data_IF_868652633776
#
_entry.id   IF_868652633776
#
_cell.length_a   1.000
_cell.length_b   1.000
_cell.length_c   1.000
_cell.angle_alpha   90.00
_cell.angle_beta   90.00
_cell.angle_gamma   90.00
#
_symmetry.space_group_name_H-M   'P 1'
#
loop_
_entity.id
_entity.type
_entity.pdbx_description
1 polymer ?
#
# COMPACT_ATOMS: atom_id res chain seq x y z
N UNK A 1 -14.67 2.55 -14.83
CA UNK A 1 -13.13 2.65 -13.73
C UNK A 1 -13.47 2.30 -12.87
N UNK A 2 -12.35 1.58 -11.53
CA UNK A 2 -12.18 0.94 -10.80
C UNK A 2 -12.41 2.54 -9.91
N UNK A 3 -13.42 2.57 -8.69
CA UNK A 3 -13.69 3.43 -7.75
C UNK A 3 -12.22 3.46 -6.92
N UNK A 4 -11.49 4.48 -6.18
CA UNK A 4 -10.86 4.01 -5.24
C UNK A 4 -10.81 5.63 -4.30
N UNK A 5 -11.64 5.59 -3.13
CA UNK A 5 -11.69 6.87 -2.40
C UNK A 5 -10.36 6.90 -1.67
N UNK A 6 -10.17 5.97 -0.63
CA UNK A 6 -8.67 5.64 0.08
C UNK A 6 -7.66 4.90 -0.27
N UNK A 7 -6.44 4.79 0.09
CA UNK A 7 -5.24 3.85 0.29
C UNK A 7 -4.24 3.67 1.14
N UNK A 8 -4.06 2.19 1.31
CA UNK A 8 -3.54 2.26 2.62
C UNK A 8 -2.32 1.38 2.19
N UNK A 9 -0.84 1.56 3.50
CA UNK A 9 -0.15 0.88 2.59
C UNK A 9 0.39 -0.16 4.19
N UNK A 10 0.34 -1.27 4.78
CA UNK A 10 0.77 -2.21 5.62
C UNK A 10 2.56 -1.91 5.49
N UNK A 11 2.78 -2.02 6.81
CA UNK A 11 4.24 -1.65 6.91
C UNK A 11 5.14 -2.87 6.94
N UNK A 12 4.56 -4.06 6.79
CA UNK A 12 4.82 -5.61 7.50
C UNK A 12 4.86 -6.12 5.67
N UNK A 13 5.76 -7.11 5.49
CA UNK A 13 5.89 -7.12 3.90
C UNK A 13 5.18 -8.52 3.61
N UNK A 14 4.34 -8.74 2.73
CA UNK A 14 3.47 -9.97 2.30
C UNK A 14 4.59 -10.66 1.16
N UNK A 15 4.19 -12.01 1.53
CA UNK A 15 4.60 -13.26 0.88
C UNK A 15 3.88 -13.22 -0.73
N UNK A 16 4.79 -12.96 -1.94
CA UNK A 16 4.22 -12.63 -3.22
C UNK A 16 3.45 -13.98 -4.11
N UNK A 17 4.04 -15.20 -3.26
CA UNK A 17 2.77 -16.62 -3.19
C UNK A 17 1.51 -16.10 -2.97
N UNK A 18 0.96 -15.25 -2.41
CA UNK A 18 -0.59 -15.18 -1.65
C UNK A 18 -1.08 -15.31 -2.52
N UNK A 19 -2.30 -15.80 -2.69
CA UNK A 19 -3.37 -15.66 -3.66
C UNK A 19 -4.14 -14.28 -3.16
N UNK A 20 -5.42 -13.95 -3.69
CA UNK A 20 -6.66 -13.15 -3.23
C UNK A 20 -7.10 -13.59 -1.95
N UNK A 21 -7.46 -14.26 -1.42
CA UNK A 21 -7.77 -14.87 -0.32
C UNK A 21 -6.86 -14.34 0.88
N UNK A 22 -5.79 -14.84 0.44
CA UNK A 22 -4.59 -14.88 1.69
C UNK A 22 -4.20 -13.65 1.59
N UNK A 23 -4.16 -13.11 0.38
CA UNK A 23 -4.30 -11.15 0.85
C UNK A 23 -5.18 -10.79 1.63
N UNK A 24 -6.21 -11.20 1.52
CA UNK A 24 -7.77 -9.88 1.85
C UNK A 24 -7.45 -10.80 3.31
N UNK A 25 -7.39 -11.75 4.01
CA UNK A 25 -7.07 -11.94 5.11
C UNK A 25 -5.78 -11.33 5.93
N UNK A 26 -4.76 -11.03 5.11
CA UNK A 26 -3.81 -10.13 5.64
C UNK A 26 -4.34 -8.50 5.95
N UNK A 27 -5.28 -8.32 4.85
CA UNK A 27 -6.32 -6.82 5.10
C UNK A 27 -6.88 -7.01 6.28
N UNK A 28 -7.78 -7.76 6.37
CA UNK A 28 -8.26 -8.09 7.42
C UNK A 28 -7.56 -8.08 9.09
N UNK A 29 -6.69 -8.50 9.19
CA UNK A 29 -5.50 -8.86 10.24
C UNK A 29 -5.07 -7.34 10.48
N UNK A 30 -4.08 -6.71 9.14
CA UNK A 30 -3.83 -5.54 9.48
C UNK A 30 -4.89 -4.11 9.78
N UNK A 31 -5.60 -4.03 8.67
CA UNK A 31 -6.44 -2.85 8.78
C UNK A 31 -7.67 -3.10 9.51
N UNK A 32 -7.80 -4.47 9.99
CA UNK A 32 -9.56 -4.66 10.49
C UNK A 32 -10.69 -4.80 9.59
N UNK A 33 -11.12 -4.45 9.07
CA UNK A 33 -11.93 -4.92 7.55
C UNK A 33 -11.03 -4.24 6.44
N UNK A 34 -11.96 -4.89 5.34
CA UNK A 34 -11.51 -4.92 3.85
C UNK A 34 -12.98 -3.72 3.81
N UNK A 35 -12.82 -2.07 3.64
CA UNK A 35 -13.88 -1.43 3.49
C UNK A 35 -13.98 -1.80 1.33
N UNK A 36 -15.12 -1.19 1.24
CA UNK A 36 -15.79 -0.60 0.11
C UNK A 36 -14.74 0.28 -0.88
N UNK A 37 -14.19 0.62 -2.07
CA UNK A 37 -13.48 1.38 -2.40
C UNK A 37 -12.27 2.02 -1.72
N UNK A 38 -11.71 0.95 -1.14
CA UNK A 38 -10.35 1.03 -0.56
C UNK A 38 -9.04 0.26 -1.59
N UNK A 39 -7.65 0.49 -1.77
CA UNK A 39 -7.01 -0.50 -2.10
C UNK A 39 -5.99 -0.90 -0.79
N UNK A 40 -5.17 -1.28 -0.88
CA UNK A 40 -4.53 -2.30 0.25
C UNK A 40 -2.90 -2.78 -0.82
N UNK A 41 -1.74 -1.60 -0.42
CA UNK A 41 -0.55 -2.32 -1.03
C UNK A 41 -0.03 -3.11 0.03
N UNK A 42 0.71 -4.11 -0.91
CA UNK A 42 1.50 -4.88 0.05
C UNK A 42 3.12 -4.65 -0.48
N UNK A 43 4.34 -4.40 0.28
CA UNK A 43 5.31 -5.30 -0.67
C UNK A 43 6.16 -6.21 0.12
N UNK A 44 6.97 -6.94 -0.91
CA UNK A 44 7.66 -7.93 -0.49
C UNK A 44 8.53 -7.65 0.14
N UNK A 45 9.64 -8.31 0.88
CA UNK A 45 10.92 -8.08 2.14
C UNK A 45 11.81 -7.68 0.90
N UNK A 46 12.04 -8.00 -0.17
CA UNK A 46 13.18 -7.39 -0.85
C UNK A 46 12.75 -5.98 -1.50
N UNK A 47 11.45 -5.25 -1.88
CA UNK A 47 11.05 -3.94 -2.14
C UNK A 47 10.78 -4.43 -3.71
N UNK A 48 10.85 -4.79 -3.88
CA UNK A 48 11.04 -4.93 -5.35
C UNK A 48 9.68 -5.70 -6.49
N UNK A 49 8.56 -6.38 -5.07
CA UNK A 49 7.10 -6.30 -6.12
C UNK A 49 6.12 -5.70 -5.19
N UNK A 50 5.20 -5.52 -6.03
CA UNK A 50 3.76 -5.14 -4.84
C UNK A 50 2.78 -6.08 -5.57
N UNK A 51 2.15 -6.34 -4.44
CA UNK A 51 0.68 -6.28 -4.29
C UNK A 51 -0.51 -5.16 -4.08
N UNK A 52 -1.44 -5.29 -5.18
CA UNK A 52 -2.45 -4.57 -4.04
C UNK A 52 -4.20 -4.98 -4.56
N UNK A 53 -4.40 -5.36 -2.78
CA UNK A 53 -5.86 -5.61 -3.37
C UNK A 53 -6.63 -4.67 -3.03
N UNK A 54 -7.67 -4.54 -4.12
CA UNK A 54 -9.18 -3.30 -4.05
C UNK A 54 -10.07 -4.09 -4.33
N UNK A 55 -10.83 -3.61 -3.15
CA UNK A 55 -12.33 -4.46 -2.64
C UNK A 55 -13.01 -2.83 -3.86
N UNK A 56 -13.93 -3.35 -4.44
CA UNK A 56 -14.49 -2.48 -5.33
C UNK A 56 -15.95 -1.97 -4.99
N UNK A 57 -16.39 -2.73 -3.69
CA UNK A 57 -18.08 -2.40 -3.48
C UNK A 57 -18.45 -4.14 -3.80
N UNK A 58 -18.56 -4.83 -4.70
CA UNK A 58 -19.26 -5.86 -4.65
C UNK A 58 -17.71 -6.84 -4.93
N UNK A 59 -16.72 -7.07 -4.77
CA UNK A 59 -15.95 -7.89 -4.81
C UNK A 59 -14.24 -8.05 -4.76
N UNK A 60 -13.32 -8.16 -5.01
CA UNK A 60 -11.62 -8.01 -4.79
C UNK A 60 -11.11 -8.46 -6.08
N UNK A 61 -10.83 -7.46 -6.20
CA UNK A 61 -9.09 -7.84 -7.47
C UNK A 61 -8.04 -7.80 -6.43
N UNK A 62 -7.13 -8.24 -6.94
CA UNK A 62 -5.77 -8.13 -6.98
C UNK A 62 -4.65 -8.12 -7.72
N UNK A 63 -4.25 -6.61 -7.78
CA UNK A 63 -3.28 -6.24 -8.85
C UNK A 63 -1.41 -6.71 -8.37
N UNK A 64 -0.56 -7.57 -9.24
CA UNK A 64 0.80 -7.40 -8.70
C UNK A 64 1.21 -6.39 -9.37
N UNK A 65 2.53 -5.35 -9.33
CA UNK A 65 3.25 -4.34 -9.73
C UNK A 65 4.88 -4.87 -9.64
N UNK A 66 5.53 -4.26 -10.73
CA UNK A 66 7.25 -4.63 -10.30
C UNK A 66 7.69 -3.36 -11.14
N UNK A 67 8.65 -2.82 -11.19
CA UNK A 67 9.20 -1.77 -11.24
C UNK A 67 9.96 -2.25 -12.59
N UNK A 68 10.34 -1.62 -13.59
CA UNK A 68 11.04 -1.91 -14.87
C UNK A 68 12.13 -2.19 -14.19
N UNK A 69 12.71 -1.21 -13.22
CA UNK A 69 14.05 -0.77 -12.77
C UNK A 69 14.00 -0.45 -11.13
N UNK A 70 14.89 -0.74 -10.51
CA UNK A 70 15.15 -0.10 -9.33
C UNK A 70 13.68 -1.15 -8.03
N UNK A 71 13.49 -0.43 -6.64
CA UNK A 71 12.78 -1.28 -5.88
C UNK A 71 11.80 0.03 -5.34
N UNK A 72 10.55 -0.24 -4.43
CA UNK A 72 10.00 0.54 -3.94
C UNK A 72 10.52 1.18 -2.38
N UNK A 73 10.37 2.44 -2.22
CA UNK A 73 10.68 2.98 -1.14
C UNK A 73 10.11 2.46 -0.17
N UNK A 74 10.16 1.64 1.23
CA UNK A 74 9.69 0.97 2.12
C UNK A 74 9.12 1.80 3.15
N UNK A 75 8.05 2.48 4.09
CA UNK A 75 7.96 2.82 5.34
C UNK A 75 9.00 2.51 6.63
N UNK A 76 9.41 0.97 6.17
CA UNK A 76 9.91 0.07 7.33
C UNK A 76 8.94 0.37 8.87
N UNK A 77 9.02 -0.05 9.82
CA UNK A 77 8.70 0.28 11.20
C UNK A 77 8.31 1.42 11.58
N UNK A 78 9.09 2.57 11.25
CA UNK A 78 8.51 3.74 11.82
C UNK A 78 7.44 4.28 11.84
N UNK A 79 6.53 3.85 11.14
CA UNK A 79 5.15 4.73 10.67
C UNK A 79 3.98 3.86 11.50
N UNK A 80 4.40 2.81 12.22
CA UNK A 80 3.24 1.34 13.05
C UNK A 80 3.15 0.62 11.87
N UNK A 81 1.92 -0.65 12.03
CA UNK A 81 1.65 -0.85 11.01
C UNK A 81 0.84 -1.03 9.98
N UNK A 82 0.26 0.25 9.52
CA UNK A 82 0.01 1.03 8.62
C UNK A 82 0.34 1.87 8.82
N UNK A 83 0.08 2.63 7.22
CA UNK A 83 -0.20 4.12 6.77
C UNK A 83 -0.95 4.13 5.45
N UNK A 84 -2.32 5.57 5.71
CA UNK A 84 -2.48 6.10 4.87
C UNK A 84 -2.18 7.06 3.78
N UNK A 85 -1.79 6.90 2.74
CA UNK A 85 -1.16 7.55 1.84
C UNK A 85 -2.41 8.41 0.34
N UNK A 86 -1.76 9.73 1.06
CA UNK A 86 -2.04 11.05 0.03
C UNK A 86 -2.18 10.39 -1.83
N UNK A 87 -2.31 10.86 -2.54
CA UNK A 87 -2.24 11.07 -3.68
C UNK A 87 -1.08 11.53 -4.58
N UNK A 88 -0.14 11.91 -3.74
CA UNK A 88 1.05 12.48 -3.93
C UNK A 88 1.79 11.49 -3.60
N UNK A 89 1.94 10.91 -2.52
CA UNK A 89 2.50 9.57 -2.15
C UNK A 89 2.20 8.41 -2.76
N UNK A 90 0.79 8.00 -3.05
CA UNK A 90 0.26 6.95 -4.12
C UNK A 90 1.85 7.01 -5.54
N UNK A 91 1.43 8.54 -6.06
CA UNK A 91 1.73 8.56 -7.19
C UNK A 91 3.66 8.37 -7.02
N UNK A 92 4.22 8.82 -6.40
CA UNK A 92 5.84 8.98 -5.82
C UNK A 92 6.41 7.16 -5.43
N UNK A 93 5.07 6.84 -4.92
CA UNK A 93 5.45 5.40 -4.23
C UNK A 93 5.26 4.24 -5.42
N UNK A 94 4.35 4.71 -6.26
CA UNK A 94 4.00 3.62 -7.44
C UNK A 94 4.86 4.06 -8.50
N UNK A 95 5.92 4.90 -8.86
CA UNK A 95 7.07 4.79 -9.28
C UNK A 95 8.31 4.53 -8.96
N UNK A 96 7.91 3.96 -7.77
CA UNK A 96 9.75 3.95 -6.65
C UNK A 96 10.60 5.17 -6.32
N UNK A 97 9.66 6.25 -6.28
CA UNK A 97 10.17 7.55 -5.44
C UNK A 97 9.94 7.52 -3.82
N UNK A 98 10.83 7.96 -2.99
CA UNK A 98 10.68 8.13 -1.77
C UNK A 98 9.17 9.09 -1.98
N UNK A 99 8.18 8.60 -0.87
CA UNK A 99 6.87 9.57 -0.71
C UNK A 99 6.92 10.12 0.99
N UNK A 100 7.61 9.03 1.66
CA UNK A 100 7.42 8.88 2.99
C UNK A 100 7.49 11.01 3.79
N UNK A 101 7.86 11.86 2.66
CA UNK A 101 8.14 13.24 3.49
C UNK A 101 6.82 13.92 2.27
N UNK A 102 6.18 13.78 1.32
CA UNK A 102 5.58 14.29 0.97
C UNK A 102 4.12 14.65 1.56
N UNK A 103 3.24 15.48 0.96
CA UNK A 103 1.88 16.31 1.70
C UNK A 103 2.10 16.61 2.95
N UNK A 104 1.42 16.12 3.86
CA UNK A 104 1.38 16.25 5.10
C UNK A 104 2.66 16.09 6.18
N UNK A 105 3.35 15.03 5.03
CA UNK A 105 4.94 13.95 5.92
C UNK A 105 5.92 15.19 5.87
N UNK A 106 5.62 16.08 5.05
CA UNK A 106 6.71 17.22 4.79
C UNK A 106 6.43 18.56 5.75
N UNK A 107 5.58 18.69 6.17
CA UNK A 107 5.12 19.80 7.35
C UNK A 107 5.86 20.16 8.32
N UNK A 108 6.63 21.13 8.93
CA UNK A 108 7.65 21.20 9.83
C UNK A 108 6.64 22.11 10.65
N UNK A 109 6.76 21.72 12.02
CA UNK A 109 5.83 22.18 13.05
C UNK A 109 7.08 22.65 13.97
N UNK A 110 6.63 23.69 14.56
CA UNK A 110 7.09 24.03 15.97
C UNK A 110 6.83 23.30 17.13
N UNK A 111 7.34 22.37 17.77
CA UNK A 111 7.28 21.60 18.90
C UNK A 111 7.47 22.16 20.51
#
# INVERSE_FOLDING_TARGET
MIRIDEIWLATEPLDMRAGPDTALARVVKVFGTARPHCAYLFVNRRGNRMKVLIHDGLGVWLCARRLNQGKFHWAGNRHGDRVELSPEQVTALVQGLPWQRLGAGGVISVV
#
